data_IF_004627514656
#
_entry.id   IF_004627514656
#
_cell.length_a   1.000
_cell.length_b   1.000
_cell.length_c   1.000
_cell.angle_alpha   90.00
_cell.angle_beta   90.00
_cell.angle_gamma   90.00
#
_symmetry.space_group_name_H-M   'P 1'
#
loop_
_entity.id
_entity.type
_entity.pdbx_description
1 polymer ?
#
# COMPACT_ATOMS: atom_id res chain seq x y z
N UNK A 1 14.55 3.23 -10.19
CA UNK A 1 13.76 3.45 -9.50
C UNK A 1 12.56 2.75 -10.35
N UNK A 2 11.34 2.37 -9.19
CA UNK A 2 10.14 1.26 -9.44
C UNK A 2 9.52 2.22 -9.47
N UNK A 3 8.03 1.73 -10.44
CA UNK A 3 7.20 2.47 -9.94
C UNK A 3 6.10 1.10 -9.22
N UNK A 4 5.30 1.63 -7.99
CA UNK A 4 4.89 1.18 -7.30
C UNK A 4 2.98 0.60 -7.61
N UNK A 5 2.55 -0.50 -7.62
CA UNK A 5 1.39 -0.47 -8.49
C UNK A 5 0.36 -0.46 -7.18
N UNK A 6 -1.21 -0.03 -7.34
CA UNK A 6 -2.17 -0.50 -5.70
C UNK A 6 -2.03 -1.79 -5.51
N UNK A 7 -1.77 -2.58 -5.95
CA UNK A 7 -2.14 -3.93 -5.24
C UNK A 7 -0.71 -4.33 -4.81
N UNK A 8 0.31 -3.74 -4.64
CA UNK A 8 2.05 -4.08 -4.27
C UNK A 8 1.60 -3.58 -2.50
N UNK A 9 1.30 -2.19 -3.09
CA UNK A 9 1.16 -1.49 -1.50
C UNK A 9 -0.34 -2.14 -0.73
N UNK A 10 -1.25 -2.88 -1.02
CA UNK A 10 -2.38 -3.37 -0.50
C UNK A 10 -1.85 -4.70 0.23
N UNK A 11 -1.09 -5.68 -0.34
CA UNK A 11 -0.63 -6.88 0.45
C UNK A 11 0.29 -6.23 1.29
N UNK A 12 1.36 -5.34 1.00
CA UNK A 12 1.64 -5.16 2.62
C UNK A 12 1.99 -4.39 3.51
N UNK A 13 0.67 -3.92 3.23
CA UNK A 13 -0.11 -2.73 4.26
C UNK A 13 -1.26 -3.71 5.15
N UNK A 14 -1.80 -4.25 4.23
CA UNK A 14 -3.12 -5.70 5.20
C UNK A 14 -2.15 -6.33 5.70
N UNK A 15 -1.44 -6.90 5.06
CA UNK A 15 -0.89 -8.73 5.10
C UNK A 15 -2.02 -10.07 5.15
N UNK A 16 -2.97 -9.47 4.60
CA UNK A 16 -4.17 -10.22 4.11
C UNK A 16 -4.08 -11.22 3.72
N UNK A 17 -2.46 -11.76 2.52
CA UNK A 17 -1.87 -12.99 2.17
C UNK A 17 -0.59 -13.02 2.65
N UNK A 18 -0.11 -13.84 3.65
CA UNK A 18 1.32 -13.86 4.24
C UNK A 18 1.76 -14.47 2.89
N UNK A 19 2.41 -14.59 1.69
CA UNK A 19 3.02 -15.10 0.55
C UNK A 19 2.84 -13.95 -0.15
N UNK A 20 1.68 -13.26 -0.46
CA UNK A 20 1.84 -12.10 -1.16
C UNK A 20 2.65 -10.99 -0.77
N UNK A 21 2.48 -10.56 0.16
CA UNK A 21 2.90 -10.11 1.76
C UNK A 21 4.51 -9.94 1.65
N UNK A 22 5.32 -11.10 2.17
CA UNK A 22 6.45 -11.30 1.38
C UNK A 22 6.80 -11.30 0.74
N UNK A 23 6.48 -11.14 -0.38
CA UNK A 23 6.77 -11.11 -1.98
C UNK A 23 7.00 -9.39 -2.33
N UNK A 24 5.57 -8.51 -1.59
CA UNK A 24 5.30 -7.35 -1.38
C UNK A 24 6.74 -6.53 -0.67
N UNK A 25 7.07 -7.03 0.38
CA UNK A 25 8.01 -6.77 1.79
C UNK A 25 9.38 -6.68 0.82
N UNK A 26 9.13 -8.13 0.26
CA UNK A 26 11.03 -7.71 -0.58
C UNK A 26 11.09 -6.95 -1.88
N UNK A 27 10.12 -6.72 -2.78
CA UNK A 27 9.90 -5.54 -3.36
C UNK A 27 10.48 -4.06 -2.68
N UNK A 28 9.97 -3.68 -1.75
CA UNK A 28 9.81 -2.33 -0.90
C UNK A 28 10.72 -1.85 -0.01
N UNK A 29 11.13 -3.04 0.51
CA UNK A 29 12.81 -3.05 1.12
C UNK A 29 13.87 -3.57 0.14
N UNK A 30 14.13 -3.46 -0.92
CA UNK A 30 15.27 -3.46 -2.20
C UNK A 30 16.15 -1.68 -2.04
N UNK A 31 17.31 -1.65 -1.84
CA UNK A 31 17.74 -0.73 -1.62
C UNK A 31 17.92 0.22 -3.19
N UNK A 32 16.32 0.43 -3.52
CA UNK A 32 16.29 1.12 -5.19
C UNK A 32 14.99 2.30 -4.50
N UNK A 33 15.21 3.20 -4.78
CA UNK A 33 13.71 4.08 -4.61
C UNK A 33 12.19 3.55 -5.51
N UNK A 34 11.50 3.36 -4.62
CA UNK A 34 10.14 3.03 -5.02
C UNK A 34 9.62 5.10 -5.59
N UNK A 35 8.43 4.47 -6.77
CA UNK A 35 7.88 5.31 -6.91
C UNK A 35 6.26 5.31 -6.78
N UNK A 36 5.58 6.20 -6.34
CA UNK A 36 4.08 5.94 -6.17
C UNK A 36 3.53 7.30 -6.62
N UNK A 37 2.48 7.06 -7.87
CA UNK A 37 2.02 7.94 -8.41
C UNK A 37 0.49 8.14 -7.74
N UNK A 38 -0.25 9.51 -8.11
CA UNK A 38 -1.61 10.10 -7.47
C UNK A 38 -2.85 9.21 -7.61
N UNK A 39 -2.25 9.00 -8.68
CA UNK A 39 -3.84 8.06 -9.23
C UNK A 39 -3.55 6.76 -8.03
N UNK A 40 -2.28 5.99 -8.09
CA UNK A 40 -2.37 4.95 -6.72
C UNK A 40 -2.45 5.25 -5.49
N UNK A 41 -2.14 6.38 -5.16
CA UNK A 41 -2.74 6.96 -4.05
C UNK A 41 -4.36 6.80 -3.81
N UNK A 42 -5.10 7.62 -5.03
CA UNK A 42 -6.48 7.21 -4.84
C UNK A 42 -7.08 6.28 -5.06
N UNK A 43 -6.58 5.50 -5.68
CA UNK A 43 -7.01 3.63 -5.85
C UNK A 43 -6.70 3.00 -4.25
N UNK A 44 -5.55 2.95 -3.52
CA UNK A 44 -5.58 3.05 -2.41
C UNK A 44 -6.38 3.02 -1.42
N UNK A 45 -6.67 3.91 -1.46
CA UNK A 45 -7.67 4.74 -0.03
C UNK A 45 -9.18 4.41 -0.97
N UNK A 46 -9.30 4.20 -2.17
CA UNK A 46 -10.56 3.30 -2.78
C UNK A 46 -10.35 1.86 -1.65
N UNK A 47 -9.70 0.85 -1.93
CA UNK A 47 -9.39 -0.36 -2.00
C UNK A 47 -9.87 -0.07 -0.40
N UNK A 48 -8.95 0.17 0.66
CA UNK A 48 -8.75 0.27 1.81
C UNK A 48 -10.62 0.49 2.58
N UNK A 49 -10.90 1.49 1.72
CA UNK A 49 -11.95 2.11 1.72
C UNK A 49 -13.13 0.83 1.87
N UNK A 50 -13.14 0.09 0.90
CA UNK A 50 -14.21 -0.87 0.23
C UNK A 50 -14.37 -2.11 1.03
N UNK A 51 -15.68 -2.51 1.05
CA UNK A 51 -15.84 -3.61 1.91
C UNK A 51 -15.13 -4.45 2.36
N UNK A 52 -14.12 -4.98 1.33
CA UNK A 52 -13.02 -6.05 1.31
C UNK A 52 -12.19 -5.74 2.69
N UNK A 53 -11.87 -4.93 2.96
CA UNK A 53 -10.91 -4.10 4.54
C UNK A 53 -11.20 -3.16 4.79
N UNK A 54 -12.78 -2.15 4.88
CA UNK A 54 -13.49 -1.21 5.61
C UNK A 54 -12.96 -0.59 6.34
N UNK A 55 -11.61 -0.04 6.29
CA UNK A 55 -10.52 1.07 7.15
C UNK A 55 -11.53 1.89 7.22
N UNK A 56 -11.78 2.92 8.26
CA UNK A 56 -12.11 4.48 8.63
C UNK A 56 -11.34 4.98 7.69
N UNK A 57 -11.84 6.42 7.74
CA UNK A 57 -10.99 7.51 7.69
C UNK A 57 -9.96 7.90 7.93
N UNK A 58 -9.80 7.85 9.67
CA UNK A 58 -8.49 7.87 10.45
C UNK A 58 -7.84 7.19 10.21
N UNK A 59 -7.94 5.58 10.19
CA UNK A 59 -7.10 4.63 9.52
C UNK A 59 -6.42 4.93 9.15
N UNK A 60 -7.03 4.99 7.02
CA UNK A 60 -6.78 5.59 5.84
C UNK A 60 -5.55 6.83 6.26
N UNK A 61 -5.60 7.93 7.04
CA UNK A 61 -4.96 8.64 7.13
C UNK A 61 -3.71 8.55 7.77
N UNK A 62 -3.81 7.53 8.60
CA UNK A 62 -3.05 7.21 9.42
C UNK A 62 -1.83 6.66 8.52
N UNK A 63 -2.28 5.36 7.86
CA UNK A 63 -1.20 4.97 6.57
C UNK A 63 -1.06 5.71 5.24
N UNK A 64 -1.54 6.87 5.08
CA UNK A 64 -0.87 7.60 4.12
C UNK A 64 0.07 8.63 5.09
N UNK A 65 0.20 9.16 6.30
CA UNK A 65 1.21 9.24 6.85
C UNK A 65 2.11 8.77 6.94
N UNK A 66 1.95 7.32 7.55
CA UNK A 66 2.80 6.70 7.72
C UNK A 66 3.84 6.70 6.29
N UNK A 67 3.49 6.62 4.94
CA UNK A 67 3.87 6.80 4.23
C UNK A 67 4.79 7.95 3.93
N UNK A 68 4.48 9.28 4.53
CA UNK A 68 5.00 10.36 4.05
C UNK A 68 6.57 10.61 4.96
N UNK A 69 6.64 9.71 5.87
CA UNK A 69 7.90 9.62 6.85
C UNK A 69 9.01 8.77 6.07
#
# INVERSE_FOLDING_TARGET
MIGLDTNILVRYLTRDNEQQWQQAATVIHQSQPCFVTNIVLCELVWVLRGANYSFRKDEIIGVLEGMLR
#
